data_IF_479018645389
#
_entry.id   IF_479018645389
#
_cell.length_a   1.000
_cell.length_b   1.000
_cell.length_c   1.000
_cell.angle_alpha   90.00
_cell.angle_beta   90.00
_cell.angle_gamma   90.00
#
_symmetry.space_group_name_H-M   'P 1'
#
loop_
_entity.id
_entity.type
_entity.pdbx_description
1 polymer ?
#
# COMPACT_ATOMS: atom_id res chain seq x y z
N UNK A 1 -6.12 10.09 7.82
CA UNK A 1 -5.03 9.11 7.56
C UNK A 1 -4.82 7.80 6.04
N UNK A 2 -3.87 7.88 5.52
CA UNK A 2 -4.03 7.29 4.40
C UNK A 2 -2.76 6.22 5.10
N UNK A 3 -3.02 4.86 3.91
CA UNK A 3 -2.48 3.35 4.10
C UNK A 3 -0.59 3.93 3.80
N UNK A 4 -0.44 4.39 2.90
CA UNK A 4 0.61 4.75 2.51
C UNK A 4 1.12 6.29 3.15
N UNK A 5 0.61 6.54 4.31
CA UNK A 5 1.57 7.44 4.93
C UNK A 5 3.03 6.94 5.19
N UNK A 6 3.40 5.92 6.08
CA UNK A 6 4.32 5.76 6.27
C UNK A 6 5.70 4.99 5.54
N UNK A 7 4.91 5.09 3.79
CA UNK A 7 5.47 4.44 2.89
C UNK A 7 6.45 5.88 2.06
N UNK A 8 6.16 6.92 2.63
CA UNK A 8 6.33 8.51 1.98
C UNK A 8 5.41 8.98 1.37
N UNK A 9 4.63 9.00 1.81
CA UNK A 9 2.86 9.63 2.23
C UNK A 9 2.88 8.79 0.43
N UNK A 10 2.31 7.71 -0.11
CA UNK A 10 2.55 7.42 -1.07
C UNK A 10 1.39 7.49 -1.47
N UNK A 11 0.80 7.19 -2.57
CA UNK A 11 -0.58 7.13 -3.26
C UNK A 11 -0.94 5.92 -3.25
N UNK A 12 -2.45 4.77 -3.06
CA UNK A 12 -2.17 3.62 -3.85
C UNK A 12 -3.05 3.69 -4.79
N UNK A 13 -2.63 3.45 -6.19
CA UNK A 13 -3.58 3.70 -7.29
C UNK A 13 -4.39 2.57 -6.98
N UNK A 14 -5.77 3.49 -7.42
CA UNK A 14 -7.27 1.88 -7.32
C UNK A 14 -6.98 1.35 -8.73
N UNK A 15 -6.46 0.09 -8.26
CA UNK A 15 -6.96 -1.27 -9.65
C UNK A 15 -7.89 -1.52 -10.48
N UNK A 16 -9.38 -1.02 -9.96
CA UNK A 16 -10.19 -1.27 -10.67
C UNK A 16 -10.81 -0.69 -11.84
N UNK A 17 -11.06 -1.89 -12.57
CA UNK A 17 -11.28 -2.13 -14.05
C UNK A 17 -9.98 -1.99 -14.89
N UNK A 18 -8.50 -2.05 -14.21
CA UNK A 18 -7.49 -2.49 -14.83
C UNK A 18 -7.15 -4.44 -15.35
N UNK A 19 -5.98 -4.40 -15.45
CA UNK A 19 -5.24 -5.81 -16.19
C UNK A 19 -5.08 -6.20 -14.54
N UNK A 20 -4.40 -7.46 -14.46
CA UNK A 20 -4.03 -8.42 -13.57
C UNK A 20 -2.93 -7.83 -12.66
N UNK A 21 -1.64 -7.23 -14.00
CA UNK A 21 -0.56 -6.90 -13.30
C UNK A 21 -0.66 -5.24 -12.34
N UNK A 22 -1.86 -4.65 -12.57
CA UNK A 22 -2.43 -3.81 -12.17
C UNK A 22 -2.72 -3.66 -10.55
N UNK A 23 -3.29 -4.85 -10.32
CA UNK A 23 -3.85 -5.40 -9.08
C UNK A 23 -2.41 -6.06 -8.43
N UNK A 24 -1.74 -6.73 -9.11
CA UNK A 24 -0.64 -7.39 -8.36
C UNK A 24 0.97 -6.04 -7.90
N UNK A 25 0.73 -5.31 -8.77
CA UNK A 25 1.70 -3.98 -8.25
C UNK A 25 1.06 -2.86 -7.40
N UNK A 26 -0.20 -2.97 -7.29
CA UNK A 26 -1.07 -2.52 -6.41
C UNK A 26 -0.72 -3.64 -4.92
N UNK A 27 -1.35 -4.26 -4.83
CA UNK A 27 -1.31 -5.45 -3.84
C UNK A 27 0.09 -5.25 -3.09
N UNK A 28 1.33 -5.22 -3.68
CA UNK A 28 2.58 -5.37 -3.43
C UNK A 28 2.70 -3.90 -2.66
N UNK A 29 2.35 -2.91 -3.19
CA UNK A 29 2.29 -1.54 -2.62
C UNK A 29 1.49 -1.32 -1.09
N UNK A 30 0.51 -2.11 -1.57
CA UNK A 30 -0.84 -2.46 0.30
C UNK A 30 0.52 -3.10 1.01
N UNK A 31 0.73 -4.41 0.98
CA UNK A 31 1.67 -5.23 2.11
C UNK A 31 3.03 -4.42 2.23
N UNK A 32 3.71 -3.81 1.24
CA UNK A 32 4.36 -3.13 2.02
C UNK A 32 3.85 -1.68 3.20
N UNK A 33 2.92 -0.94 2.99
CA UNK A 33 2.34 -0.07 3.48
C UNK A 33 2.20 -0.64 4.94
N UNK A 34 1.20 -1.87 5.16
CA UNK A 34 0.71 -2.77 6.39
C UNK A 34 1.86 -3.29 6.79
N UNK A 35 2.90 -3.42 6.51
CA UNK A 35 4.19 -3.86 7.18
C UNK A 35 5.12 -2.59 8.05
N UNK A 36 4.74 -1.37 7.32
CA UNK A 36 5.32 0.11 7.69
C UNK A 36 4.36 0.15 9.40
N UNK A 37 3.12 -0.04 8.54
CA UNK A 37 2.36 0.72 10.21
C UNK A 37 2.42 -0.80 11.27
N UNK A 38 2.82 -2.04 10.92
CA UNK A 38 2.92 -2.94 12.30
C UNK A 38 4.26 -2.43 12.75
N UNK A 39 5.35 -2.32 12.16
CA UNK A 39 6.31 -1.58 12.78
C UNK A 39 6.09 -0.22 13.23
N UNK A 40 5.36 0.60 13.20
CA UNK A 40 4.82 1.75 14.11
C UNK A 40 4.08 1.50 15.30
N UNK A 41 3.32 0.65 14.78
CA UNK A 41 1.72 0.21 15.81
C UNK A 41 2.80 -0.44 16.93
N UNK A 42 3.80 -1.47 16.92
CA UNK A 42 4.42 -2.33 17.47
C UNK A 42 5.45 -1.58 18.69
N UNK A 43 5.42 -0.56 18.44
CA UNK A 43 6.18 0.57 19.15
C UNK A 43 5.94 1.55 19.97
#
# INVERSE_FOLDING_TARGET
MLLGYWIGQKEIPDPYRKSYEAFESVFGTINHACKSWIDKLNK
#
